data_IF_607088728466
#
_entry.id   IF_607088728466
#
_cell.length_a   1.000
_cell.length_b   1.000
_cell.length_c   1.000
_cell.angle_alpha   90.00
_cell.angle_beta   90.00
_cell.angle_gamma   90.00
#
_symmetry.space_group_name_H-M   'P 1'
#
loop_
_entity.id
_entity.type
_entity.pdbx_description
1 polymer ?
#
# COMPACT_ATOMS: atom_id res chain seq x y z
N UNK A 1 4.04 26.21 12.93
CA UNK A 1 2.99 26.13 11.97
C UNK A 1 1.93 25.82 12.50
N UNK A 2 0.57 26.31 12.54
CA UNK A 2 -0.67 25.79 12.40
C UNK A 2 -1.74 25.90 11.68
N UNK A 3 -2.57 24.93 11.50
CA UNK A 3 -3.91 24.82 10.60
C UNK A 3 -4.67 26.07 11.53
N UNK A 4 -5.03 27.30 10.81
CA UNK A 4 -6.16 27.89 11.32
C UNK A 4 -7.70 27.11 11.12
N UNK A 5 -8.93 27.93 11.83
CA UNK A 5 -10.33 27.42 11.52
C UNK A 5 -10.24 27.40 10.14
N UNK A 6 -10.36 28.59 9.12
CA UNK A 6 -10.21 28.96 8.00
C UNK A 6 -9.87 27.65 7.16
N UNK A 7 -8.31 27.40 7.30
CA UNK A 7 -8.19 26.43 6.45
C UNK A 7 -8.63 25.13 7.01
N UNK A 8 -8.69 24.76 8.41
CA UNK A 8 -9.02 23.46 8.58
C UNK A 8 -10.66 23.37 8.29
N UNK A 9 -11.43 24.22 7.86
CA UNK A 9 -12.72 24.18 7.03
C UNK A 9 -12.67 23.96 5.79
N UNK A 10 -11.99 24.50 5.01
CA UNK A 10 -11.45 24.43 4.04
C UNK A 10 -10.90 23.01 3.63
N UNK A 11 -9.87 22.40 4.34
CA UNK A 11 -9.17 21.13 3.94
C UNK A 11 -10.80 19.87 4.65
N UNK A 12 -11.36 20.05 5.33
CA UNK A 12 -12.70 19.26 5.66
C UNK A 12 -13.77 19.46 4.13
N UNK A 13 -13.96 20.77 3.60
CA UNK A 13 -14.63 20.44 2.67
C UNK A 13 -14.23 19.85 1.18
N UNK A 14 -12.87 19.98 1.20
CA UNK A 14 -11.70 19.68 0.19
C UNK A 14 -12.39 17.74 0.37
N UNK A 15 -11.77 17.08 1.31
CA UNK A 15 -12.19 15.83 2.40
C UNK A 15 -13.43 15.41 1.66
N UNK A 16 -14.41 16.17 2.05
CA UNK A 16 -16.02 15.59 1.77
C UNK A 16 -16.50 15.46 0.24
N UNK A 17 -16.20 16.50 -0.39
CA UNK A 17 -15.57 16.68 -1.69
C UNK A 17 -15.31 15.60 -2.49
N UNK A 18 -14.13 15.20 -2.63
CA UNK A 18 -13.31 13.99 -2.70
C UNK A 18 -14.04 12.64 -2.56
N UNK A 19 -14.42 12.58 -1.55
CA UNK A 19 -15.09 10.90 -0.90
C UNK A 19 -16.81 11.07 -1.83
N UNK A 20 -17.18 12.34 -1.91
CA UNK A 20 -18.41 12.08 -2.98
C UNK A 20 -18.17 11.76 -4.48
N UNK A 21 -16.96 11.90 -5.10
CA UNK A 21 -16.69 11.73 -6.46
C UNK A 21 -15.22 10.28 -6.38
N UNK A 22 -15.16 9.59 -5.51
CA UNK A 22 -13.98 8.72 -6.02
C UNK A 22 -13.90 7.87 -6.91
N UNK A 23 -12.71 7.87 -6.98
CA UNK A 23 -12.05 7.15 -9.02
C UNK A 23 -11.64 6.32 -8.81
N UNK A 24 -11.61 4.89 -9.08
CA UNK A 24 -10.77 3.66 -8.79
C UNK A 24 -9.34 3.67 -9.59
N UNK A 25 -8.47 3.36 -9.07
CA UNK A 25 -7.10 3.51 -9.63
C UNK A 25 -6.64 3.48 -11.42
N UNK A 26 -5.85 4.33 -11.42
CA UNK A 26 -5.86 4.92 -13.03
C UNK A 26 -7.05 5.54 -13.73
N UNK A 27 -7.99 5.81 -12.96
CA UNK A 27 -9.11 6.51 -13.71
C UNK A 27 -9.49 7.78 -12.75
N UNK A 28 -8.62 8.08 -12.32
CA UNK A 28 -8.93 9.50 -11.29
C UNK A 28 -8.76 10.65 -12.23
N UNK A 29 -9.25 11.00 -13.25
CA UNK A 29 -9.21 11.44 -13.83
C UNK A 29 -9.72 12.90 -13.23
N UNK A 30 -10.90 13.15 -12.62
CA UNK A 30 -11.52 14.17 -11.94
C UNK A 30 -10.78 14.30 -10.57
N UNK A 31 -10.57 13.10 -10.31
CA UNK A 31 -9.91 14.09 -8.77
C UNK A 31 -8.83 14.56 -9.04
N UNK A 32 -8.01 13.84 -10.08
CA UNK A 32 -6.42 14.82 -10.30
C UNK A 32 -7.31 16.29 -10.75
N UNK A 33 -7.91 16.50 -11.69
CA UNK A 33 -8.02 17.50 -11.82
C UNK A 33 -8.74 18.70 -10.81
N UNK A 34 -9.14 17.72 -9.98
CA UNK A 34 -9.78 18.82 -8.54
C UNK A 34 -8.31 19.22 -8.15
N UNK A 35 -7.29 17.93 -7.67
CA UNK A 35 -6.25 18.67 -7.01
C UNK A 35 -5.35 19.68 -7.33
N UNK A 36 -5.52 19.38 -9.23
CA UNK A 36 -4.42 19.95 -9.88
C UNK A 36 -5.07 21.57 -9.89
N UNK A 37 -6.13 21.88 -9.84
CA UNK A 37 -7.35 22.72 -9.64
C UNK A 37 -6.52 23.97 -7.98
N UNK A 38 -6.85 23.21 -6.94
CA UNK A 38 -6.80 23.75 -5.58
C UNK A 38 -5.28 24.21 -5.73
N UNK A 39 -4.14 23.35 -6.07
CA UNK A 39 -2.64 23.59 -5.98
C UNK A 39 -2.57 24.83 -7.15
N UNK A 40 -2.96 25.18 -8.19
CA UNK A 40 -2.94 26.09 -9.35
C UNK A 40 -3.18 27.34 -8.64
N UNK A 41 -4.64 27.38 -7.55
CA UNK A 41 -5.44 28.47 -7.00
C UNK A 41 -4.13 28.68 -6.09
N UNK A 42 -3.47 28.39 -5.33
CA UNK A 42 -2.42 28.67 -4.00
C UNK A 42 -1.16 28.95 -5.04
N UNK A 43 -1.52 29.13 -6.48
CA UNK A 43 -0.23 29.86 -7.07
C UNK A 43 0.43 28.74 -7.55
N UNK A 44 0.77 27.90 -7.09
CA UNK A 44 1.70 26.60 -7.55
C UNK A 44 1.40 26.05 -9.08
N UNK A 45 3.00 25.74 -9.65
CA UNK A 45 3.44 25.61 -10.84
C UNK A 45 2.73 23.58 -10.36
N UNK A 46 2.10 23.10 -11.94
CA UNK A 46 1.42 22.05 -11.59
C UNK A 46 1.80 21.24 -12.57
N UNK A 47 2.23 19.97 -12.57
CA UNK A 47 2.59 18.65 -13.54
C UNK A 47 1.58 17.42 -13.81
N UNK A 48 0.78 17.46 -14.51
CA UNK A 48 -0.44 16.40 -14.71
C UNK A 48 0.03 15.19 -15.38
N UNK A 49 -0.40 13.81 -15.26
CA UNK A 49 -0.31 13.07 -16.38
C UNK A 49 0.76 11.73 -15.83
N UNK A 50 1.79 12.04 -14.33
CA UNK A 50 2.60 11.30 -14.60
C UNK A 50 2.07 10.35 -13.82
N UNK A 51 2.42 8.97 -14.77
CA UNK A 51 2.09 7.30 -14.09
C UNK A 51 0.40 7.62 -14.86
N UNK A 52 0.36 8.39 -15.73
CA UNK A 52 -1.12 7.98 -16.07
C UNK A 52 -2.05 9.87 -15.29
N UNK A 53 -2.53 9.32 -14.02
CA UNK A 53 -3.72 10.17 -13.86
C UNK A 53 -2.92 11.39 -12.18
N UNK A 54 -1.59 10.40 -12.24
CA UNK A 54 -0.53 11.53 -10.98
C UNK A 54 -0.61 12.73 -11.62
N UNK A 55 0.23 13.19 -10.48
CA UNK A 55 0.48 14.66 -10.58
C UNK A 55 1.09 15.01 -9.25
N UNK A 56 2.39 16.52 -9.94
CA UNK A 56 3.33 16.58 -9.33
C UNK A 56 3.16 18.38 -8.82
N UNK A 57 3.12 19.28 -7.78
CA UNK A 57 3.58 20.58 -7.74
C UNK A 57 4.72 20.58 -7.04
N UNK A 58 5.09 22.08 -7.39
CA UNK A 58 6.50 22.21 -6.89
C UNK A 58 6.34 23.55 -6.09
N UNK A 59 7.07 23.98 -4.70
CA UNK A 59 7.40 25.13 -4.06
C UNK A 59 8.55 25.28 -3.75
N UNK A 60 9.04 26.31 -4.03
CA UNK A 60 10.60 26.24 -3.53
C UNK A 60 10.53 28.05 -2.95
N UNK A 61 11.23 27.88 -1.76
CA UNK A 61 11.40 29.04 -0.48
C UNK A 61 13.01 29.21 -0.78
N UNK A 62 13.76 30.51 -0.54
CA UNK A 62 15.04 30.74 -0.14
C UNK A 62 15.58 30.27 -1.17
N UNK A 63 17.36 29.89 -0.62
CA UNK A 63 18.21 29.79 -1.86
C UNK A 63 19.19 28.65 -1.55
N UNK A 64 18.24 27.65 -0.92
CA UNK A 64 18.68 26.35 -0.25
C UNK A 64 18.51 25.44 -1.24
N UNK A 65 19.41 24.17 -1.66
CA UNK A 65 19.44 23.45 -2.84
C UNK A 65 18.61 21.99 -2.29
N UNK A 66 18.67 21.71 -1.34
CA UNK A 66 17.57 20.60 -0.61
C UNK A 66 16.11 20.55 -1.07
N UNK A 67 15.74 19.37 -1.02
CA UNK A 67 14.21 18.70 -2.09
C UNK A 67 13.79 17.64 -1.32
N UNK A 68 12.70 17.71 -0.60
CA UNK A 68 11.75 17.03 -0.29
C UNK A 68 10.47 16.58 -0.81
N UNK A 69 10.19 15.60 -1.00
CA UNK A 69 8.57 15.13 -1.65
C UNK A 69 7.94 14.57 -0.09
N UNK A 70 6.66 15.24 -0.56
CA UNK A 70 5.61 14.57 0.06
C UNK A 70 4.40 14.17 -0.71
N UNK A 71 4.11 12.97 -0.41
CA UNK A 71 3.27 12.03 -1.03
C UNK A 71 1.90 12.15 -0.39
N UNK A 72 1.14 11.48 -1.01
CA UNK A 72 -0.92 11.48 -1.19
C UNK A 72 -1.09 10.39 -1.95
N UNK A 73 -1.61 9.36 -2.11
CA UNK A 73 -2.51 9.01 -2.67
C UNK A 73 -3.90 9.25 -3.36
N UNK A 74 -4.50 8.86 -4.40
CA UNK A 74 -5.75 9.66 -4.58
C UNK A 74 -6.40 8.50 -4.99
N UNK A 75 -6.51 7.40 -5.05
CA UNK A 75 -7.31 6.41 -5.55
C UNK A 75 -8.47 5.86 -5.08
N UNK A 76 -9.50 5.28 -5.42
CA UNK A 76 -10.36 4.90 -4.28
C UNK A 76 -10.83 3.32 -4.67
N UNK A 77 -11.78 2.55 -3.63
CA UNK A 77 -12.07 1.12 -3.54
C UNK A 77 -13.22 0.91 -4.62
N UNK A 78 -13.02 -0.16 -5.75
CA UNK A 78 -14.23 -0.99 -5.94
C UNK A 78 -15.51 -1.58 -4.84
N UNK A 79 -15.50 -0.74 -4.56
CA UNK A 79 -17.04 -1.06 -3.03
C UNK A 79 -17.67 -0.28 -3.12
N UNK A 80 -19.43 -0.75 -2.76
CA UNK A 80 -20.41 0.26 -2.94
C UNK A 80 -20.43 0.78 -1.09
N UNK A 81 -20.61 2.10 -0.37
CA UNK A 81 -20.47 2.84 0.63
C UNK A 81 -21.71 2.33 0.86
N UNK A 82 -21.94 1.58 2.30
CA UNK A 82 -23.65 1.87 2.55
C UNK A 82 -24.00 2.53 4.04
N UNK A 83 -22.86 4.01 4.42
CA UNK A 83 -23.13 4.79 5.49
C UNK A 83 -24.28 5.56 5.22
N UNK A 84 -25.63 4.95 6.28
CA UNK A 84 -26.72 5.98 5.53
C UNK A 84 -26.85 7.13 7.00
N UNK A 85 -27.50 7.97 6.44
CA UNK A 85 -27.29 9.89 7.15
C UNK A 85 -26.34 10.83 7.10
N UNK A 86 -24.87 9.59 6.10
CA UNK A 86 -24.11 10.71 5.65
C UNK A 86 -24.46 11.35 4.62
N UNK A 87 -23.83 12.70 5.04
CA UNK A 87 -24.07 13.74 3.75
C UNK A 87 -22.97 13.70 2.93
N UNK A 88 -21.77 13.60 2.95
CA UNK A 88 -20.71 13.43 2.10
C UNK A 88 -20.96 11.92 1.49
N UNK A 89 -21.87 10.95 1.78
CA UNK A 89 -21.31 9.64 0.77
C UNK A 89 -21.32 9.87 -0.71
N UNK A 90 -20.50 8.75 -0.89
CA UNK A 90 -19.96 8.32 -2.64
C UNK A 90 -21.35 8.61 -3.26
N UNK A 91 -21.09 9.63 -4.54
CA UNK A 91 -22.22 9.54 -5.45
C UNK A 91 -21.73 8.74 -6.57
N UNK A 92 -20.90 7.87 -6.54
CA UNK A 92 -20.00 7.12 -7.73
C UNK A 92 -20.19 5.72 -7.44
N UNK A 93 -21.68 5.17 -7.51
CA UNK A 93 -22.20 4.04 -7.55
C UNK A 93 -21.04 2.73 -7.48
N UNK A 94 -20.64 1.91 -6.47
CA UNK A 94 -19.69 0.78 -6.47
C UNK A 94 -18.21 1.49 -6.24
N UNK A 95 -18.17 2.91 -6.11
CA UNK A 95 -16.81 3.25 -5.76
C UNK A 95 -16.86 4.08 -4.31
N UNK A 96 -16.10 4.10 -3.47
CA UNK A 96 -16.26 4.45 -2.10
C UNK A 96 -14.28 4.69 -1.51
N UNK A 97 -14.32 5.77 -1.16
CA UNK A 97 -13.11 6.39 0.11
C UNK A 97 -12.87 5.50 1.06
N UNK A 98 -12.49 4.03 0.73
CA UNK A 98 -12.38 3.30 1.48
C UNK A 98 -11.44 3.04 2.66
N UNK A 99 -10.24 3.60 2.16
CA UNK A 99 -8.89 3.62 2.79
C UNK A 99 -8.53 5.00 3.60
N UNK A 100 -9.09 5.94 2.84
CA UNK A 100 -8.86 6.99 3.46
C UNK A 100 -7.83 8.57 2.68
N UNK A 101 -7.86 7.57 1.50
CA UNK A 101 -7.04 8.44 0.44
C UNK A 101 -8.06 9.99 0.24
N UNK A 102 -8.76 10.16 0.37
CA UNK A 102 -9.92 11.30 0.44
C UNK A 102 -9.15 12.21 1.38
N UNK A 103 -8.85 12.13 2.55
CA UNK A 103 -8.21 12.68 4.01
C UNK A 103 -6.75 12.83 3.52
N UNK A 104 -6.04 11.70 2.88
CA UNK A 104 -4.65 11.99 2.34
C UNK A 104 -4.11 13.15 1.39
N UNK A 105 -4.97 13.55 0.70
CA UNK A 105 -4.88 13.99 -0.46
C UNK A 105 -5.31 15.68 0.59
N UNK A 106 -6.73 15.78 1.06
CA UNK A 106 -7.09 16.90 1.70
C UNK A 106 -6.08 17.24 3.09
N UNK A 107 -5.02 16.53 3.51
CA UNK A 107 -3.82 16.68 4.54
C UNK A 107 -2.84 17.14 3.43
N UNK A 108 -2.49 16.96 2.58
CA UNK A 108 -1.20 16.98 1.36
C UNK A 108 -1.67 18.41 0.66
N UNK A 109 -2.86 19.28 0.48
CA UNK A 109 -3.10 20.06 -0.09
C UNK A 109 -3.02 21.37 1.02
N UNK A 110 -3.74 20.70 2.65
CA UNK A 110 -3.23 21.82 3.48
C UNK A 110 -1.88 22.20 3.76
N UNK A 111 -1.14 20.97 3.76
CA UNK A 111 -0.17 21.63 4.17
C UNK A 111 0.79 22.28 2.92
N UNK A 112 0.15 21.95 1.64
CA UNK A 112 0.81 22.78 -0.02
C UNK A 112 0.49 24.30 0.24
N UNK A 113 -0.87 24.50 0.99
CA UNK A 113 -1.72 26.04 1.21
C UNK A 113 -1.10 26.43 2.00
N UNK A 114 -0.50 25.74 3.54
CA UNK A 114 0.31 26.65 4.56
C UNK A 114 1.74 26.69 4.31
N UNK A 115 1.97 26.08 3.50
CA UNK A 115 3.44 26.14 3.20
C UNK A 115 3.96 27.59 2.19
N UNK A 116 2.58 27.59 1.07
CA UNK A 116 2.62 28.72 0.21
C UNK A 116 2.59 30.29 0.30
N UNK A 117 1.77 29.98 1.98
CA UNK A 117 1.24 31.29 2.87
C UNK A 117 2.50 31.57 3.41
N UNK A 118 2.82 30.88 4.30
CA UNK A 118 4.65 31.01 4.63
C UNK A 118 5.76 31.07 4.47
N UNK A 119 6.24 30.36 3.39
CA UNK A 119 7.30 30.13 3.01
C UNK A 119 8.05 30.07 3.79
N UNK A 120 8.30 29.74 5.25
CA UNK A 120 9.16 30.07 5.81
C UNK A 120 10.05 28.07 6.07
N UNK A 121 10.33 28.24 5.23
CA UNK A 121 11.31 27.55 4.86
C UNK A 121 12.73 27.98 3.50
N UNK A 122 13.60 26.79 3.57
CA UNK A 122 14.72 27.16 2.72
C UNK A 122 15.27 26.12 1.92
N UNK A 123 14.78 25.83 0.98
CA UNK A 123 14.91 24.40 -0.53
C UNK A 123 13.32 24.85 -1.18
N UNK A 124 13.10 23.27 -1.75
CA UNK A 124 12.16 22.84 -2.48
C UNK A 124 10.71 22.01 -1.95
N UNK A 125 9.40 21.97 -1.55
CA UNK A 125 9.05 20.93 -1.68
C UNK A 125 8.18 20.35 -2.42
N UNK A 126 8.11 18.83 -3.04
CA UNK A 126 7.38 18.51 -4.51
C UNK A 126 6.26 17.85 -3.51
N UNK A 127 5.38 18.13 -3.87
CA UNK A 127 3.88 17.69 -3.51
C UNK A 127 3.52 16.31 -4.65
N UNK A 128 3.36 14.99 -4.33
CA UNK A 128 3.54 14.11 -5.14
C UNK A 128 1.96 13.76 -4.97
N UNK A 129 1.18 13.02 -5.67
CA UNK A 129 -0.31 12.96 -5.86
C UNK A 129 0.18 11.82 -6.68
N UNK A 130 -0.27 10.37 -5.75
CA UNK A 130 -0.11 9.62 -6.68
C UNK A 130 -1.42 8.13 -7.02
N UNK A 131 -1.41 8.06 -7.92
CA UNK A 131 -2.64 7.07 -8.68
C UNK A 131 -2.06 5.78 -7.76
N UNK A 132 -3.65 5.14 -7.72
CA UNK A 132 -3.41 3.88 -8.47
C UNK A 132 -2.79 2.70 -6.83
N UNK A 133 -2.68 3.30 -6.08
CA UNK A 133 -1.62 2.80 -4.92
C UNK A 133 -2.77 1.19 -4.26
N UNK A 134 -4.17 0.92 -4.29
CA UNK A 134 -4.46 -0.54 -3.86
C UNK A 134 -4.39 -1.37 -4.88
N UNK A 135 -3.91 -0.98 -6.18
CA UNK A 135 -3.43 -2.08 -7.13
C UNK A 135 -1.87 -2.34 -6.99
N UNK A 136 -1.26 -1.45 -5.86
CA UNK A 136 0.22 -1.65 -5.85
C UNK A 136 0.90 -1.46 -7.30
N UNK A 137 0.59 -0.63 -8.14
CA UNK A 137 1.03 -0.61 -9.47
C UNK A 137 0.95 1.07 -9.78
N UNK A 138 0.79 2.08 -8.74
CA UNK A 138 0.95 3.74 -8.78
C UNK A 138 2.49 4.08 -8.94
N UNK A 139 2.70 4.05 -8.04
CA UNK A 139 4.19 4.42 -7.88
C UNK A 139 4.66 3.84 -8.67
N UNK A 140 5.05 2.65 -9.04
CA UNK A 140 5.85 2.20 -9.91
C UNK A 140 5.73 2.76 -10.99
N UNK A 141 4.35 3.16 -11.46
CA UNK A 141 4.04 3.68 -12.88
C UNK A 141 4.76 5.29 -12.91
N UNK A 142 4.86 6.20 -11.79
CA UNK A 142 5.29 7.19 -11.69
C UNK A 142 6.68 7.18 -11.76
N UNK A 143 7.13 6.38 -11.45
CA UNK A 143 8.91 6.14 -11.63
C UNK A 143 8.87 6.02 -12.85
N UNK A 144 8.20 4.79 -13.32
CA UNK A 144 8.51 4.86 -14.95
C UNK A 144 8.41 5.62 -15.72
N UNK A 145 7.52 6.64 -15.63
CA UNK A 145 7.09 7.93 -16.24
C UNK A 145 8.29 9.36 -15.47
N UNK A 146 9.09 8.39 -15.13
CA UNK A 146 10.24 9.30 -15.32
C UNK A 146 10.21 10.39 -13.89
N UNK A 147 9.58 9.89 -12.78
CA UNK A 147 9.26 10.85 -11.93
C UNK A 147 10.45 11.85 -11.21
N UNK A 148 11.36 10.45 -10.67
CA UNK A 148 12.23 11.13 -10.15
C UNK A 148 13.48 11.98 -10.97
N UNK A 149 13.36 11.67 -12.15
CA UNK A 149 14.19 12.40 -13.16
C UNK A 149 13.93 13.97 -13.81
N UNK A 150 12.56 13.92 -13.53
CA UNK A 150 11.96 15.38 -13.47
C UNK A 150 12.11 16.17 -12.98
N UNK A 151 11.30 15.10 -11.38
CA UNK A 151 11.12 15.95 -10.19
C UNK A 151 12.10 15.13 -9.26
N UNK A 152 13.29 15.63 -9.54
CA UNK A 152 14.24 14.74 -8.21
C UNK A 152 14.04 15.27 -6.84
N UNK A 153 14.12 14.38 -5.81
CA UNK A 153 13.90 14.68 -4.60
C UNK A 153 15.32 14.15 -4.06
N UNK A 154 15.85 15.13 -2.67
CA UNK A 154 16.75 13.58 -1.78
C UNK A 154 15.84 13.10 -0.74
N UNK A 155 14.77 13.33 -0.59
CA UNK A 155 13.96 12.67 0.74
C UNK A 155 12.55 12.57 -0.07
N UNK A 156 11.94 11.10 0.64
CA UNK A 156 10.29 11.41 0.57
C UNK A 156 9.84 10.78 1.51
N UNK A 157 8.35 11.58 1.96
CA UNK A 157 8.00 10.93 3.08
C UNK A 157 6.31 10.96 2.53
N UNK A 158 5.16 9.77 3.41
CA UNK A 158 4.46 9.24 3.15
C UNK A 158 3.65 9.11 4.57
N UNK A 159 2.17 9.40 4.23
CA UNK A 159 1.51 9.16 5.67
C UNK A 159 -0.11 8.64 5.68
N UNK A 160 -0.46 7.26 6.40
CA UNK A 160 -1.35 6.51 6.26
C UNK A 160 -2.37 6.75 7.18
N UNK A 161 -3.51 7.27 7.59
CA UNK A 161 -4.37 7.14 8.69
C UNK A 161 -4.97 5.50 9.25
N UNK A 162 -4.80 5.46 10.19
CA UNK A 162 -4.75 4.00 10.65
C UNK A 162 -6.14 4.30 11.83
N UNK A 163 -7.32 3.29 11.31
CA UNK A 163 -8.40 3.10 13.08
C UNK A 163 -7.97 2.09 13.89
N UNK A 164 -8.12 2.31 14.85
CA UNK A 164 -8.18 1.86 16.34
C UNK A 164 -6.62 2.47 17.12
N UNK A 165 -6.23 3.12 16.06
CA UNK A 165 -5.34 4.59 17.01
C UNK A 165 -5.83 5.96 17.23
N UNK A 166 -5.68 6.12 18.53
CA UNK A 166 -6.26 7.79 18.70
C UNK A 166 -5.70 8.94 17.69
N UNK A 167 -6.54 9.97 17.56
CA UNK A 167 -6.49 11.26 16.85
C UNK A 167 -5.13 11.85 17.90
N UNK A 168 -4.43 12.59 16.78
CA UNK A 168 -3.15 12.99 17.69
C UNK A 168 -2.15 12.06 18.01
N UNK A 169 -2.18 10.80 17.58
CA UNK A 169 -1.43 9.80 17.93
C UNK A 169 -0.53 9.80 16.31
N UNK A 170 0.57 9.81 16.39
CA UNK A 170 1.66 9.37 15.17
C UNK A 170 2.43 8.17 15.42
N UNK A 171 2.81 7.16 14.45
CA UNK A 171 3.45 6.20 15.31
C UNK A 171 4.56 5.78 13.42
N UNK A 172 5.73 5.39 14.07
CA UNK A 172 7.07 5.04 13.20
C UNK A 172 7.69 3.99 13.44
N UNK A 173 8.17 3.59 12.56
CA UNK A 173 9.52 2.60 13.06
C UNK A 173 10.57 2.56 11.93
N UNK A 174 11.95 2.89 12.43
CA UNK A 174 13.20 2.14 11.09
C UNK A 174 12.94 0.88 10.88
N UNK A 175 13.24 0.87 9.31
CA UNK A 175 13.34 -0.69 8.92
C UNK A 175 11.55 -1.20 8.17
N UNK A 176 11.48 -2.49 8.54
CA UNK A 176 10.05 -2.56 7.94
C UNK A 176 8.91 -2.15 7.89
N UNK A 177 8.26 -1.16 8.41
CA UNK A 177 6.71 -1.01 8.76
C UNK A 177 5.79 -1.48 8.13
N UNK A 178 5.23 -1.79 6.65
CA UNK A 178 4.39 -2.64 6.30
C UNK A 178 4.95 -3.79 5.02
N UNK A 179 3.95 -4.77 4.96
CA UNK A 179 4.75 -6.00 4.22
C UNK A 179 5.05 -5.90 2.89
N UNK A 180 5.57 -6.73 2.17
CA UNK A 180 5.70 -7.18 0.55
C UNK A 180 3.93 -7.63 0.53
N UNK A 181 3.69 -8.26 -0.54
CA UNK A 181 2.87 -8.90 -1.02
C UNK A 181 2.96 -9.77 -2.44
N UNK A 182 2.92 -10.42 -2.39
CA UNK A 182 3.24 -11.36 -3.56
C UNK A 182 2.26 -12.39 -3.57
N UNK A 183 1.57 -12.54 -5.02
CA UNK A 183 0.67 -13.64 -5.52
C UNK A 183 1.26 -14.91 -6.03
N UNK A 184 0.79 -16.38 -5.87
CA UNK A 184 1.37 -17.53 -6.69
C UNK A 184 0.78 -18.28 -6.72
N UNK A 185 0.85 -19.09 -8.04
CA UNK A 185 -0.04 -19.89 -8.92
C UNK A 185 0.57 -21.05 -9.16
N UNK A 186 0.57 -22.49 -8.01
CA UNK A 186 1.22 -23.50 -8.68
C UNK A 186 0.09 -24.46 -9.14
N UNK A 187 1.11 -24.70 -10.77
CA UNK A 187 -0.04 -25.54 -11.71
C UNK A 187 1.03 -27.07 -11.61
N UNK A 188 0.51 -28.28 -11.24
CA UNK A 188 1.00 -29.77 -10.99
C UNK A 188 0.07 -29.97 -12.10
N UNK A 189 0.74 -30.69 -13.02
CA UNK A 189 0.38 -31.84 -14.23
C UNK A 189 1.06 -32.95 -14.01
N UNK A 190 0.14 -34.10 -13.49
CA UNK A 190 0.43 -35.52 -13.71
C UNK A 190 -0.54 -36.28 -14.94
N UNK A 191 -0.70 -37.47 -14.52
CA UNK A 191 -1.20 -38.40 -15.64
C UNK A 191 -2.50 -39.01 -15.00
N UNK A 192 -3.82 -38.54 -15.05
CA UNK A 192 -4.58 -38.98 -14.65
C UNK A 192 -5.54 -40.53 -15.17
N UNK A 193 -6.02 -41.17 -14.53
CA UNK A 193 -6.45 -42.46 -14.60
C UNK A 193 -7.70 -43.11 -13.73
N UNK A 194 -8.34 -44.36 -13.74
CA UNK A 194 -9.13 -44.39 -12.72
C UNK A 194 -8.56 -45.09 -11.13
N UNK A 195 -9.66 -44.48 -10.85
CA UNK A 195 -9.21 -44.10 -9.09
C UNK A 195 -8.90 -45.77 -8.49
N UNK A 196 -9.16 -46.76 -8.91
CA UNK A 196 -8.70 -47.84 -9.08
C UNK A 196 -7.23 -48.41 -8.69
N UNK A 197 -6.99 -48.13 -10.38
CA UNK A 197 -5.60 -48.26 -10.82
C UNK A 197 -4.16 -47.26 -10.81
N UNK A 198 -4.12 -46.83 -9.57
CA UNK A 198 -3.12 -45.92 -9.50
C UNK A 198 -1.67 -45.91 -9.67
N UNK A 199 -1.88 -47.25 -9.63
CA UNK A 199 -0.18 -47.90 -10.53
C UNK A 199 -0.23 -47.24 -12.02
N UNK A 200 -1.04 -46.96 -12.77
CA UNK A 200 -1.32 -46.93 -14.01
C UNK A 200 -1.05 -44.70 -14.52
N UNK A 201 -1.16 -44.18 -13.33
CA UNK A 201 -1.41 -42.74 -13.12
C UNK A 201 0.05 -42.44 -12.55
N UNK A 202 -0.10 -40.63 -12.43
CA UNK A 202 0.63 -39.74 -11.85
C UNK A 202 -0.15 -39.18 -10.94
N UNK A 203 -1.04 -39.32 -9.75
CA UNK A 203 -1.40 -38.22 -8.98
C UNK A 203 -0.90 -36.98 -8.54
N UNK A 204 -1.60 -36.17 -8.91
CA UNK A 204 -1.01 -34.90 -8.69
C UNK A 204 -1.43 -34.11 -7.48
N UNK A 205 -2.89 -34.88 -7.21
CA UNK A 205 -3.51 -34.47 -5.60
C UNK A 205 -2.14 -34.79 -4.69
N UNK A 206 -1.98 -36.23 -4.93
CA UNK A 206 -1.05 -35.86 -3.99
C UNK A 206 0.23 -35.60 -4.02
N UNK A 207 0.92 -35.32 -4.97
CA UNK A 207 2.22 -34.23 -4.74
C UNK A 207 1.50 -32.89 -4.50
N UNK A 208 0.27 -32.24 -4.88
CA UNK A 208 -0.30 -31.08 -4.24
C UNK A 208 -0.36 -30.93 -2.91
N UNK A 209 -0.56 -32.13 -2.17
CA UNK A 209 -0.96 -32.30 -0.65
C UNK A 209 0.88 -32.11 -0.22
N UNK A 210 1.40 -32.97 -0.51
CA UNK A 210 3.07 -32.83 -0.05
C UNK A 210 3.54 -31.65 -0.31
N UNK A 211 3.13 -30.60 -1.55
CA UNK A 211 3.57 -29.54 -1.71
C UNK A 211 3.09 -28.36 -0.82
N UNK A 212 1.93 -28.66 0.11
CA UNK A 212 1.39 -27.50 0.64
C UNK A 212 1.88 -27.65 2.37
N UNK A 213 2.57 -28.93 2.11
CA UNK A 213 3.06 -29.45 3.88
C UNK A 213 4.51 -28.77 3.43
N UNK A 214 5.34 -28.78 2.20
CA UNK A 214 7.01 -28.71 2.53
C UNK A 214 6.87 -27.36 2.67
N UNK A 215 5.60 -26.76 1.74
CA UNK A 215 5.70 -25.08 1.46
C UNK A 215 5.93 -24.26 3.15
N UNK A 216 5.24 -24.98 4.27
CA UNK A 216 5.73 -25.10 5.38
C UNK A 216 6.47 -24.53 6.31
N UNK A 217 8.02 -25.57 5.42
CA UNK A 217 9.04 -25.36 5.61
C UNK A 217 9.76 -24.27 5.82
N UNK A 218 9.63 -23.43 4.56
CA UNK A 218 10.36 -21.96 4.07
C UNK A 218 10.40 -20.95 5.49
N UNK A 219 9.02 -20.99 5.76
CA UNK A 219 9.21 -19.83 7.45
C UNK A 219 9.54 -20.92 8.30
N UNK A 220 9.65 -21.96 8.75
CA UNK A 220 9.83 -22.78 10.01
C UNK A 220 11.41 -22.97 10.05
N UNK A 221 12.31 -23.49 8.86
CA UNK A 221 13.32 -23.34 8.40
C UNK A 221 13.99 -23.11 7.75
N UNK A 222 14.20 -22.24 6.73
CA UNK A 222 14.68 -21.43 5.67
C UNK A 222 14.96 -19.77 6.38
N UNK A 223 13.58 -19.59 6.90
CA UNK A 223 13.28 -17.76 7.48
C UNK A 223 14.62 -17.55 8.61
N UNK A 224 14.52 -16.93 8.88
CA UNK A 224 15.46 -16.06 9.89
C UNK A 224 14.68 -15.99 10.94
N UNK A 225 14.60 -16.92 12.40
CA UNK A 225 13.44 -16.94 12.98
C UNK A 225 13.17 -15.24 14.02
N UNK A 226 14.03 -14.31 13.65
CA UNK A 226 13.82 -13.28 14.00
C UNK A 226 13.12 -12.20 12.66
N UNK A 227 13.12 -12.44 11.51
CA UNK A 227 12.80 -12.18 10.33
C UNK A 227 11.03 -12.81 9.91
N UNK A 228 9.86 -11.97 10.52
CA UNK A 228 8.28 -12.45 9.75
C UNK A 228 7.93 -12.81 8.48
N UNK A 229 7.79 -13.53 8.20
CA UNK A 229 7.25 -13.86 7.41
C UNK A 229 5.83 -14.86 7.16
N UNK A 230 5.35 -14.89 5.92
CA UNK A 230 4.09 -15.52 5.66
C UNK A 230 3.91 -16.24 4.51
N UNK A 231 3.55 -17.36 4.32
CA UNK A 231 3.98 -18.71 3.56
C UNK A 231 2.13 -19.00 3.87
N UNK A 232 1.05 -18.62 2.57
CA UNK A 232 -0.31 -19.24 2.70
C UNK A 232 -0.96 -19.72 1.85
N UNK A 233 -1.30 -21.14 1.32
CA UNK A 233 -2.08 -21.90 0.42
C UNK A 233 -3.38 -21.51 0.53
N UNK A 234 -4.29 -20.47 0.05
CA UNK A 234 -5.42 -20.04 0.25
C UNK A 234 -6.60 -20.89 -0.82
N UNK A 235 -6.39 -21.84 -1.17
CA UNK A 235 -7.02 -22.08 -3.01
C UNK A 235 -6.61 -23.71 -3.37
N UNK A 236 -7.07 -24.27 -3.56
CA UNK A 236 -6.76 -25.92 -4.55
C UNK A 236 -7.86 -26.42 -4.82
N UNK A 237 -7.67 -26.63 -6.49
CA UNK A 237 -8.82 -26.97 -7.87
C UNK A 237 -8.06 -28.07 -8.46
N UNK A 238 -8.93 -28.95 -8.64
CA UNK A 238 -8.52 -29.94 -9.55
C UNK A 238 -9.55 -30.31 -10.49
N UNK A 239 -9.04 -30.91 -12.01
CA UNK A 239 -10.16 -31.92 -12.82
C UNK A 239 -10.56 -32.75 -12.78
N UNK A 240 -10.26 -33.42 -11.21
CA UNK A 240 -10.46 -34.81 -10.77
C UNK A 240 -12.01 -35.07 -10.22
N UNK A 241 -12.85 -36.46 -10.69
CA UNK A 241 -13.95 -36.74 -10.02
C UNK A 241 -13.67 -37.84 -8.94
N UNK A 242 -14.68 -38.24 -8.04
CA UNK A 242 -14.95 -39.51 -7.89
C UNK A 242 -14.16 -40.54 -8.18
N UNK A 243 -14.16 -41.02 -9.38
CA UNK A 243 -13.90 -42.44 -9.57
C UNK A 243 -12.60 -42.18 -10.64
N UNK A 244 -12.36 -40.85 -11.17
CA UNK A 244 -11.29 -40.44 -11.74
C UNK A 244 -9.90 -39.65 -11.24
N UNK A 245 -8.52 -40.29 -11.03
CA UNK A 245 -7.45 -39.46 -10.59
C UNK A 245 -7.26 -38.55 -11.71
N UNK A 246 -6.99 -36.99 -11.08
CA UNK A 246 -6.87 -35.83 -11.67
C UNK A 246 -6.11 -36.28 -12.70
N UNK A 247 -5.52 -35.03 -13.67
CA UNK A 247 -4.51 -35.10 -14.69
C UNK A 247 -3.77 -33.30 -14.15
N UNK A 248 -4.77 -32.60 -14.09
CA UNK A 248 -4.21 -31.18 -13.35
C UNK A 248 -4.45 -30.89 -12.14
N UNK A 249 -4.02 -30.10 -11.26
CA UNK A 249 -4.02 -29.97 -9.84
C UNK A 249 -3.53 -27.88 -9.99
N UNK A 250 -4.09 -26.81 -9.44
CA UNK A 250 -3.79 -25.26 -9.41
C UNK A 250 -3.86 -25.36 -7.45
N UNK A 251 -2.82 -24.79 -7.47
CA UNK A 251 -2.86 -24.27 -5.91
C UNK A 251 -2.14 -22.68 -6.38
N UNK A 252 -3.28 -21.80 -5.49
CA UNK A 252 -3.19 -20.46 -5.24
C UNK A 252 -2.86 -19.90 -3.51
N UNK A 253 -2.22 -18.90 -4.10
CA UNK A 253 -1.79 -18.25 -2.31
C UNK A 253 -0.78 -17.14 -2.35
N UNK A 254 -0.77 -16.76 -1.19
CA UNK A 254 -0.38 -15.16 -0.90
C UNK A 254 1.38 -15.71 0.14
N UNK A 255 2.26 -14.29 -0.26
CA UNK A 255 3.02 -14.65 0.69
C UNK A 255 3.29 -13.19 0.95
N UNK A 256 4.08 -13.08 2.86
CA UNK A 256 4.39 -11.90 2.68
C UNK A 256 5.70 -12.00 3.95
N UNK A 257 6.25 -10.83 4.23
CA UNK A 257 7.61 -10.27 4.15
C UNK A 257 8.23 -8.86 4.56
N UNK A 258 8.74 -8.58 5.43
CA UNK A 258 9.31 -7.08 5.79
C UNK A 258 10.49 -6.68 5.14
N UNK A 259 11.68 -7.51 4.58
CA UNK A 259 12.59 -7.49 4.07
C UNK A 259 12.84 -7.90 2.43
N UNK A 260 13.23 -7.34 1.66
CA UNK A 260 13.68 -7.82 -0.31
C UNK A 260 14.57 -9.27 0.17
N UNK A 261 15.30 -9.77 1.21
CA UNK A 261 15.98 -10.61 1.01
C UNK A 261 15.08 -11.71 1.19
N UNK A 262 13.97 -11.74 2.61
CA UNK A 262 12.99 -12.87 2.77
C UNK A 262 11.89 -12.74 1.50
N UNK A 263 12.07 -11.65 1.31
CA UNK A 263 10.56 -11.97 -0.01
C UNK A 263 11.57 -13.11 -1.20
N UNK A 264 12.88 -12.18 -1.64
CA UNK A 264 13.54 -13.48 -2.77
C UNK A 264 13.76 -14.62 -1.92
N UNK A 265 13.68 -15.04 -0.71
CA UNK A 265 14.34 -16.27 -0.18
C UNK A 265 12.65 -17.10 -0.23
N UNK A 266 11.46 -16.37 -0.17
CA UNK A 266 10.49 -17.15 -0.21
C UNK A 266 9.95 -17.55 -1.44
N UNK A 267 10.66 -16.66 -2.65
CA UNK A 267 9.62 -16.90 -4.25
C UNK A 267 11.12 -18.38 -4.42
N UNK A 268 11.71 -18.44 -3.99
CA UNK A 268 13.12 -19.17 -4.90
C UNK A 268 13.31 -20.72 -3.83
N UNK A 269 12.97 -20.16 -2.52
CA UNK A 269 12.58 -21.77 -1.77
C UNK A 269 11.34 -21.64 -2.30
N UNK A 270 10.07 -22.01 -2.94
CA UNK A 270 8.87 -22.30 -3.11
C UNK A 270 9.40 -22.67 -4.52
N UNK A 271 9.63 -22.03 -5.48
CA UNK A 271 10.15 -22.92 -6.65
C UNK A 271 10.72 -24.02 -6.43
N UNK A 272 12.26 -23.76 -5.48
CA UNK A 272 12.78 -25.13 -5.27
C UNK A 272 12.04 -26.49 -4.96
N UNK A 273 11.14 -26.11 -3.76
CA UNK A 273 10.45 -27.64 -2.82
C UNK A 273 9.08 -27.75 -4.41
N UNK A 274 8.70 -27.17 -5.06
CA UNK A 274 7.70 -26.84 -5.96
C UNK A 274 8.11 -28.22 -6.95
N UNK A 275 9.26 -28.34 -7.85
CA UNK A 275 9.76 -28.76 -8.69
C UNK A 275 10.74 -29.99 -8.16
N UNK A 276 11.28 -29.95 -6.97
CA UNK A 276 11.70 -31.53 -6.54
C UNK A 276 10.54 -32.19 -5.81
N UNK A 277 9.48 -31.95 -5.48
CA UNK A 277 8.63 -32.80 -5.45
C UNK A 277 8.01 -33.19 -6.59
N UNK A 278 7.62 -32.39 -7.17
CA UNK A 278 6.43 -32.89 -8.67
C UNK A 278 7.91 -33.96 -9.23
N UNK A 279 9.16 -33.51 -9.41
CA UNK A 279 10.07 -34.25 -10.23
C UNK A 279 10.39 -35.63 -9.30
N UNK A 280 10.17 -35.96 -8.07
CA UNK A 280 10.12 -37.09 -7.34
C UNK A 280 8.77 -37.92 -7.22
N UNK A 281 7.87 -37.67 -8.22
CA UNK A 281 6.70 -38.33 -8.50
C UNK A 281 6.54 -38.45 -9.92
N UNK A 282 7.29 -38.04 -10.46
CA UNK A 282 7.20 -38.11 -12.25
C UNK A 282 6.28 -37.13 -12.57
N UNK A 283 6.08 -36.02 -11.95
CA UNK A 283 4.94 -34.80 -12.17
C UNK A 283 5.73 -33.95 -12.75
N UNK A 284 5.03 -33.15 -13.67
CA UNK A 284 5.48 -31.62 -13.76
C UNK A 284 4.99 -30.55 -12.96
N UNK A 285 5.83 -29.40 -12.20
CA UNK A 285 5.09 -28.12 -11.88
C UNK A 285 5.62 -26.93 -12.72
N UNK A 286 4.84 -26.13 -12.73
CA UNK A 286 5.21 -24.72 -12.67
C UNK A 286 4.88 -24.19 -11.85
N UNK A 287 5.15 -22.87 -11.43
CA UNK A 287 5.35 -21.92 -10.33
C UNK A 287 5.39 -20.30 -10.70
N UNK A 288 3.87 -20.06 -11.12
CA UNK A 288 3.80 -18.46 -11.32
C UNK A 288 3.97 -17.48 -10.34
N UNK A 289 4.72 -16.66 -9.72
CA UNK A 289 4.77 -16.09 -8.85
C UNK A 289 5.09 -14.64 -9.46
N UNK A 290 4.57 -13.81 -8.73
CA UNK A 290 4.10 -12.21 -8.80
C UNK A 290 4.58 -11.34 -7.67
N UNK A 291 5.17 -10.10 -8.07
CA UNK A 291 5.26 -9.05 -6.62
C UNK A 291 3.66 -8.48 -7.12
N UNK A 292 3.54 -8.13 -6.29
CA UNK A 292 2.33 -7.15 -6.44
C UNK A 292 2.97 -5.71 -5.19
N UNK A 293 3.21 -5.92 -3.82
CA UNK A 293 3.98 -4.87 -3.63
C UNK A 293 5.23 -5.15 -3.00
N UNK A 294 6.49 -4.74 -2.75
CA UNK A 294 7.78 -4.28 -2.33
C UNK A 294 7.26 -3.98 -1.36
N UNK A 295 8.22 -4.74 0.35
CA UNK A 295 7.74 -4.14 1.77
C UNK A 295 8.34 -2.68 1.86
N UNK A 296 7.38 -1.52 2.57
CA UNK A 296 8.02 -0.58 2.65
C UNK A 296 8.95 -0.69 3.72
N UNK A 297 9.91 0.04 3.90
CA UNK A 297 11.34 -0.28 4.66
C UNK A 297 11.90 1.43 4.61
N UNK A 298 11.27 1.74 5.95
CA UNK A 298 12.05 3.63 6.35
C UNK A 298 13.70 3.16 6.50
N UNK A 299 13.81 4.52 5.67
CA UNK A 299 15.47 4.66 5.93
C UNK A 299 15.91 5.14 7.03
N UNK A 300 16.87 4.19 7.72
CA UNK A 300 17.68 5.24 8.97
C UNK A 300 17.49 6.58 9.46
N UNK A 301 18.18 6.89 8.08
CA UNK A 301 18.94 8.44 8.09
C UNK A 301 17.30 9.22 8.11
N UNK A 302 16.31 9.04 7.52
CA UNK A 302 14.89 9.56 7.55
C UNK A 302 13.99 9.75 8.65
N UNK A 303 13.80 8.29 9.27
CA UNK A 303 12.97 7.77 10.23
C UNK A 303 13.56 9.28 11.33
N UNK A 304 14.42 9.59 12.25
CA UNK A 304 14.70 10.17 12.88
C UNK A 304 14.20 11.95 12.38
N UNK A 305 13.87 11.88 11.01
CA UNK A 305 13.40 13.24 10.82
C UNK A 305 11.88 13.08 11.01
N UNK A 306 11.19 12.21 10.57
CA UNK A 306 10.28 12.10 10.39
C UNK A 306 9.34 11.99 12.10
N UNK A 307 10.05 11.40 12.58
CA UNK A 307 9.93 11.58 14.15
C UNK A 307 9.84 12.62 15.18
N UNK A 308 11.05 13.49 14.93
CA UNK A 308 11.15 14.90 15.18
C UNK A 308 9.69 15.86 14.46
N UNK A 309 9.75 15.89 13.52
CA UNK A 309 8.65 16.25 12.67
C UNK A 309 7.23 15.95 13.32
N UNK A 310 7.09 14.81 13.97
CA UNK A 310 5.62 14.42 14.22
C UNK A 310 5.45 14.96 16.32
N UNK A 311 6.78 14.66 16.30
CA UNK A 311 7.10 15.64 17.91
C UNK A 311 6.76 16.54 17.95
N UNK A 312 7.26 17.76 17.19
CA UNK A 312 6.98 18.72 17.14
C UNK A 312 5.25 19.59 16.85
N UNK A 313 4.64 18.49 16.10
CA UNK A 313 3.10 19.09 15.91
C UNK A 313 1.96 18.00 17.26
N UNK A 314 2.13 16.99 17.59
CA UNK A 314 1.53 15.96 18.53
C UNK A 314 2.21 15.82 19.77
N UNK A 315 2.91 16.37 20.35
CA UNK A 315 4.48 16.07 21.36
C UNK A 315 4.70 14.97 21.38
N UNK A 316 5.76 14.46 22.43
CA UNK A 316 6.65 13.80 22.38
C UNK A 316 5.89 12.49 22.87
N UNK A 317 4.88 12.65 23.66
CA UNK A 317 3.97 11.23 24.34
C UNK A 317 3.17 10.66 23.42
N UNK A 318 3.11 11.53 22.62
CA UNK A 318 1.99 10.96 21.30
C UNK A 318 2.12 10.47 20.16
N UNK A 319 4.04 10.34 20.42
CA UNK A 319 5.01 9.61 19.14
C UNK A 319 4.77 8.13 19.64
N UNK A 320 4.72 7.01 18.82
CA UNK A 320 5.36 5.85 19.13
C UNK A 320 6.62 5.78 17.83
N UNK A 321 7.70 5.87 18.35
CA UNK A 321 8.72 5.74 17.58
C UNK A 321 9.25 4.68 16.92
N UNK A 322 8.54 3.35 17.83
CA UNK A 322 8.73 1.42 17.19
C UNK A 322 7.79 1.23 17.25
N UNK A 323 6.69 1.27 16.52
CA UNK A 323 5.73 0.83 16.53
C UNK A 323 5.63 -0.87 16.13
N UNK A 324 5.00 -1.60 16.03
CA UNK A 324 5.14 -3.22 15.61
C UNK A 324 4.48 -2.81 14.22
N UNK A 325 5.49 -3.42 13.15
CA UNK A 325 4.95 -3.42 11.92
C UNK A 325 3.29 -4.20 11.43
N UNK A 326 2.51 -3.85 10.32
CA UNK A 326 1.93 -4.38 10.27
C UNK A 326 2.09 -5.16 8.66
N UNK A 327 1.00 -6.49 8.80
CA UNK A 327 1.22 -7.39 7.59
C UNK A 327 0.33 -6.48 6.38
N UNK A 328 0.02 -5.66 6.60
CA UNK A 328 -0.88 -4.21 5.42
C UNK A 328 0.31 -4.23 4.40
N UNK A 329 0.23 -4.14 3.22
CA UNK A 329 0.84 -3.60 2.29
C UNK A 329 0.70 -2.06 1.73
N UNK A 330 1.43 -1.48 1.23
CA UNK A 330 1.81 -0.15 0.32
C UNK A 330 2.84 0.04 -0.56
N UNK A 331 2.24 0.38 -1.75
CA UNK A 331 3.35 0.71 -3.15
C UNK A 331 4.37 1.84 -3.03
N UNK A 332 3.95 2.70 -1.35
CA UNK A 332 5.04 3.93 -1.44
C UNK A 332 6.50 2.97 -1.18
N UNK A 333 6.08 2.16 -1.01
CA UNK A 333 8.00 1.13 -0.22
C UNK A 333 8.37 1.17 -2.07
N UNK A 334 8.00 0.94 -3.05
CA UNK A 334 8.38 1.04 -4.41
C UNK A 334 9.19 2.57 -4.72
N UNK A 335 8.78 3.48 -3.79
CA UNK A 335 9.36 4.85 -4.14
C UNK A 335 11.04 5.27 -2.97
N UNK A 336 11.03 4.05 -1.96
CA UNK A 336 11.89 4.37 -1.20
C UNK A 336 13.01 3.08 -1.61
N UNK A 337 12.73 2.40 -2.50
CA UNK A 337 13.81 1.57 -3.50
C UNK A 337 14.86 2.61 -4.33
N UNK A 338 13.98 3.51 -4.92
CA UNK A 338 14.73 4.49 -5.30
C UNK A 338 15.19 5.94 -4.82
N UNK A 339 14.54 6.76 -3.78
CA UNK A 339 15.34 7.58 -2.73
C UNK A 339 14.57 7.40 -1.24
N UNK A 340 15.78 7.72 -0.39
CA UNK A 340 15.88 8.07 0.70
C UNK A 340 14.12 8.34 1.30
N UNK A 341 13.78 7.81 2.83
CA UNK A 341 12.46 8.65 3.17
C UNK A 341 11.54 7.44 4.30
N UNK A 342 10.76 8.19 4.94
CA UNK A 342 10.12 7.53 5.98
C UNK A 342 8.49 7.33 5.67
N UNK A 343 7.81 6.78 5.95
CA UNK A 343 6.81 6.41 6.31
C UNK A 343 5.77 6.92 7.85
N UNK A 344 4.62 6.94 7.98
CA UNK A 344 4.69 7.44 9.00
C UNK A 344 2.85 6.57 9.43
N UNK A 345 2.45 6.32 10.38
CA UNK A 345 0.99 6.10 10.84
C UNK A 345 0.06 7.18 11.58
N UNK A 346 -0.75 8.21 11.10
CA UNK A 346 -1.78 8.56 11.96
C UNK A 346 -2.96 8.32 12.21
N UNK A 347 -3.32 8.34 13.69
CA UNK A 347 -4.47 7.85 14.30
C UNK A 347 -6.08 8.72 13.60
N UNK A 348 -6.40 7.63 13.29
CA UNK A 348 -7.78 8.06 12.61
C UNK A 348 -8.99 8.35 13.57
N UNK A 349 -8.68 7.22 15.04
CA UNK A 349 -9.46 7.23 15.93
C UNK A 349 -9.68 5.93 16.67
N UNK A 350 -9.84 5.67 18.16
CA UNK A 350 -9.83 4.54 18.56
C UNK A 350 -10.55 3.36 18.41
N UNK A 351 -11.92 4.20 17.81
CA UNK A 351 -13.43 3.10 18.33
C UNK A 351 -14.58 4.34 17.71
N UNK A 352 -15.50 3.28 17.77
CA UNK A 352 -16.67 4.00 17.12
C UNK A 352 -16.92 4.68 15.36
N UNK A 353 -17.91 4.86 15.57
CA UNK A 353 -18.27 5.79 13.70
C UNK A 353 -17.40 6.61 13.31
N UNK A 354 -16.99 7.45 13.89
CA UNK A 354 -16.26 7.99 13.48
C UNK A 354 -14.40 8.15 13.76
N UNK A 355 -13.74 6.97 12.70
CA UNK A 355 -12.71 7.02 12.78
C UNK A 355 -11.96 5.91 13.14
N UNK A 356 -13.00 4.81 13.76
CA UNK A 356 -12.62 3.51 14.45
C UNK A 356 -13.67 2.69 13.83
N UNK A 357 -13.95 2.66 12.40
CA UNK A 357 -14.12 1.38 11.51
C UNK A 357 -13.02 1.11 10.75
N UNK A 358 -12.85 -0.01 10.66
CA UNK A 358 -11.62 -0.33 9.60
C UNK A 358 -11.60 0.12 8.53
N UNK A 359 -10.56 0.22 7.89
CA UNK A 359 -10.23 0.41 6.43
C UNK A 359 -10.53 -0.90 5.35
N UNK A 360 -11.55 -0.71 4.15
CA UNK A 360 -11.85 -1.45 3.48
C UNK A 360 -13.15 -1.69 3.97
N UNK A 361 -13.92 -1.14 5.16
CA UNK A 361 -15.41 -1.78 5.56
C UNK A 361 -15.85 -0.46 4.80
N UNK A 362 -17.10 -0.70 3.90
CA UNK A 362 -18.08 0.03 3.48
C UNK A 362 -18.69 0.97 4.24
N UNK A 363 -18.40 1.34 5.84
CA UNK A 363 -19.14 1.68 6.70
C UNK A 363 -17.57 3.32 7.17
N UNK A 364 -16.99 2.62 6.49
CA UNK A 364 -15.26 3.32 6.89
C UNK A 364 -15.80 5.34 6.55
N UNK A 365 -15.28 5.73 7.31
CA UNK A 365 -14.77 7.96 7.09
C UNK A 365 -13.64 7.80 7.63
N UNK A 366 -12.97 8.61 6.85
CA UNK A 366 -12.01 9.47 7.71
C UNK A 366 -12.66 10.85 8.49
N UNK A 367 -11.14 10.78 9.77
CA UNK A 367 -12.32 11.29 10.57
C UNK A 367 -11.46 12.56 10.25
N UNK A 368 -12.06 13.78 9.79
CA UNK A 368 -12.16 15.19 9.48
C UNK A 368 -10.81 15.95 10.61
N UNK A 369 -11.15 15.10 11.89
CA UNK A 369 -10.35 15.68 13.35
C UNK A 369 -8.77 15.42 13.01
N UNK A 370 -8.28 14.84 11.87
CA UNK A 370 -7.11 13.93 11.63
C UNK A 370 -6.55 15.44 10.77
N UNK A 371 -7.37 16.21 10.05
CA UNK A 371 -6.97 16.96 9.22
C UNK A 371 -6.04 18.22 9.47
N UNK A 372 -5.93 18.77 10.13
CA UNK A 372 -4.88 19.90 11.09
C UNK A 372 -3.88 18.68 11.28
N UNK A 373 -3.75 18.02 12.03
CA UNK A 373 -2.35 17.72 12.44
C UNK A 373 -1.47 17.18 11.31
#
# INVERSE_FOLDING_TARGET
MYVDTELGTQMVRWRRELHQFPETGFNEHKTAAFVAAALRAMGLEVHQGIGGTGLVASLTAGEGQGVIGLRADMDALAMTETAQGREHISRNPGCMHGCGHDGHMAMLLGAAQLLSQSRDFNGTVRFIFQPAEEHGRGARAMMDDGLFERFPVDEIYGAHNIPGMPVGHIATREGGIMASEDNFVIRITGRGGHAARPHLAIDPLVVAAEIILALQSIVARAVDPAEPAVVSCTEIQSDGIRNALPTHVEIKGDTRSYSREVQALLERRMREICHGIATAHGATCEVQYTHEFVPTINWPQCTPVAIRAAQAVVGHSNVDANVAPMMISEDFGAFLTAVPGAFVFIGNGATGATGGVPLHNAQYDFNDAVLPI
#
